data_IF_256857911960
#
_entry.id   IF_256857911960
#
_cell.length_a   1.000
_cell.length_b   1.000
_cell.length_c   1.000
_cell.angle_alpha   90.00
_cell.angle_beta   90.00
_cell.angle_gamma   90.00
#
_symmetry.space_group_name_H-M   'P 1'
#
loop_
_entity.id
_entity.type
_entity.pdbx_description
1 polymer ?
#
# COMPACT_ATOMS: atom_id res chain seq x y z
N UNK A 1 24.55 10.75 -31.72
CA UNK A 1 23.79 9.81 -31.43
C UNK A 1 22.97 9.60 -30.18
N UNK A 2 23.02 10.96 -29.54
CA UNK A 2 21.77 11.08 -28.28
C UNK A 2 20.66 12.15 -29.41
N UNK A 3 19.90 11.47 -29.83
CA UNK A 3 18.66 11.89 -31.08
C UNK A 3 17.30 11.31 -30.13
N UNK A 4 17.27 10.70 -29.22
CA UNK A 4 15.39 10.53 -28.68
C UNK A 4 15.12 11.32 -27.49
N UNK A 5 14.77 12.70 -28.05
CA UNK A 5 13.68 13.06 -27.18
C UNK A 5 12.76 11.85 -26.19
N UNK A 6 13.45 11.21 -25.91
CA UNK A 6 12.88 9.83 -24.58
C UNK A 6 12.17 11.00 -23.52
N UNK A 7 10.92 10.88 -23.59
CA UNK A 7 10.25 12.12 -22.48
C UNK A 7 10.51 11.13 -21.54
N UNK A 8 11.02 10.92 -20.46
CA UNK A 8 11.00 10.28 -19.09
C UNK A 8 9.74 10.01 -18.14
N UNK A 9 8.95 8.89 -18.32
CA UNK A 9 7.72 8.83 -17.75
C UNK A 9 8.16 8.38 -16.30
N UNK A 10 7.27 9.57 -15.25
CA UNK A 10 7.36 9.46 -13.71
C UNK A 10 5.84 9.08 -13.01
N UNK A 11 6.44 8.37 -12.28
CA UNK A 11 5.25 7.63 -11.38
C UNK A 11 5.83 8.09 -9.64
N UNK A 12 5.08 8.89 -9.79
CA UNK A 12 5.30 9.62 -7.73
C UNK A 12 4.44 8.79 -6.84
N UNK A 13 5.02 8.09 -5.75
CA UNK A 13 4.62 7.45 -4.80
C UNK A 13 4.87 8.05 -3.68
N UNK A 14 3.40 8.58 -2.48
CA UNK A 14 3.79 8.86 -1.07
C UNK A 14 3.85 7.93 -0.77
N UNK A 15 4.87 7.32 0.17
CA UNK A 15 4.76 6.38 1.60
C UNK A 15 4.43 7.41 3.01
N UNK A 16 3.97 6.82 3.33
CA UNK A 16 3.72 7.46 4.99
C UNK A 16 3.39 6.00 5.60
N UNK A 17 4.03 5.84 6.36
CA UNK A 17 4.44 4.40 7.68
C UNK A 17 4.23 5.23 8.87
N UNK A 18 3.72 6.49 9.37
CA UNK A 18 3.66 6.60 10.34
C UNK A 18 2.66 7.26 10.88
N UNK A 19 1.32 6.13 10.95
CA UNK A 19 0.47 6.99 11.46
C UNK A 19 -0.64 5.72 12.25
N UNK A 20 -1.89 5.73 12.69
CA UNK A 20 -2.70 5.55 13.29
C UNK A 20 -4.00 4.78 12.79
N UNK A 21 -3.78 4.23 11.28
CA UNK A 21 -4.42 2.98 10.83
C UNK A 21 -3.80 1.75 11.34
N UNK A 22 -4.55 0.58 12.08
CA UNK A 22 -4.30 -0.66 12.12
C UNK A 22 -5.56 -1.69 11.59
N UNK A 23 -4.95 -2.54 11.13
CA UNK A 23 -5.56 -3.83 10.52
C UNK A 23 -5.72 -5.37 11.55
N UNK A 24 -6.56 -6.06 11.72
CA UNK A 24 -6.75 -7.08 12.34
C UNK A 24 -7.56 -8.06 11.99
N UNK A 25 -6.96 -9.91 12.21
CA UNK A 25 -7.99 -10.52 11.72
C UNK A 25 -8.63 -10.96 13.11
N UNK A 26 -9.84 -10.96 13.32
CA UNK A 26 -10.55 -11.80 14.60
C UNK A 26 -10.93 -12.97 14.25
N UNK A 27 -9.95 -14.18 15.25
CA UNK A 27 -10.41 -15.02 15.63
C UNK A 27 -11.61 -15.34 16.49
N UNK A 28 -12.73 -15.57 15.54
CA UNK A 28 -14.12 -16.02 16.16
C UNK A 28 -13.84 -17.39 17.25
N UNK A 29 -13.31 -18.18 17.21
CA UNK A 29 -13.43 -19.03 18.45
C UNK A 29 -12.48 -18.51 19.80
N UNK A 30 -11.19 -18.00 19.71
CA UNK A 30 -10.32 -17.49 20.77
C UNK A 30 -11.11 -16.03 21.20
N UNK A 31 -12.12 -15.26 20.01
CA UNK A 31 -12.40 -14.07 20.43
C UNK A 31 -11.12 -12.73 20.58
N UNK A 32 -9.84 -13.20 20.14
CA UNK A 32 -8.21 -12.57 19.74
C UNK A 32 -8.21 -12.20 18.53
N UNK A 33 -7.88 -10.53 18.56
CA UNK A 33 -7.38 -10.19 17.34
C UNK A 33 -5.67 -10.45 17.23
N UNK A 34 -5.38 -10.70 16.00
CA UNK A 34 -4.50 -10.93 15.54
C UNK A 34 -4.04 -10.35 14.40
N UNK A 35 -2.81 -9.99 14.36
CA UNK A 35 -1.91 -9.36 13.02
C UNK A 35 -2.52 -9.80 11.85
N UNK A 36 -2.78 -8.73 10.76
CA UNK A 36 -2.42 -9.41 9.29
C UNK A 36 -1.49 -10.04 8.66
N UNK A 37 -1.49 -10.51 8.19
CA UNK A 37 -0.38 -11.49 7.26
C UNK A 37 0.24 -10.73 6.54
N UNK A 38 1.90 -11.01 6.07
CA UNK A 38 2.58 -9.88 5.07
C UNK A 38 1.82 -10.19 3.83
N UNK A 39 1.95 -9.27 2.90
CA UNK A 39 1.77 -9.12 1.55
C UNK A 39 -0.19 -8.74 1.79
N UNK A 40 -0.50 -8.06 2.90
CA UNK A 40 -2.13 -7.85 2.53
C UNK A 40 -2.23 -6.78 2.23
N UNK A 41 -2.92 -6.31 1.05
CA UNK A 41 -3.30 -5.21 0.73
C UNK A 41 -4.88 -4.52 1.12
N UNK A 42 -5.02 -3.46 1.45
CA UNK A 42 -6.64 -2.93 1.73
C UNK A 42 -6.79 -1.32 0.66
N UNK A 43 -7.67 -1.40 -0.28
CA UNK A 43 -7.56 -0.67 -2.05
C UNK A 43 -8.84 -0.12 -1.35
N UNK A 44 -9.82 -0.03 -0.62
CA UNK A 44 -11.22 -0.50 -0.58
C UNK A 44 -11.70 0.46 0.81
N UNK A 45 -12.65 0.94 0.57
CA UNK A 45 -13.44 1.12 2.04
C UNK A 45 -13.06 2.27 2.99
N UNK A 46 -11.85 1.63 3.56
CA UNK A 46 -10.77 3.22 4.43
C UNK A 46 -9.79 3.61 3.99
N UNK A 47 -10.11 3.74 2.72
CA UNK A 47 -8.99 4.25 2.22
C UNK A 47 -9.80 5.66 1.22
N UNK A 48 -9.37 7.12 1.41
CA UNK A 48 -9.83 8.57 0.76
C UNK A 48 -10.51 8.18 -0.88
N UNK A 49 -11.69 8.56 -0.79
CA UNK A 49 -12.55 8.10 -2.01
C UNK A 49 -12.14 8.56 -2.90
N UNK A 50 -11.28 9.55 -3.22
CA UNK A 50 -10.75 10.53 -3.89
C UNK A 50 -9.48 10.20 -4.27
N UNK A 51 -8.28 9.75 -5.83
CA UNK A 51 -7.37 9.25 -5.68
C UNK A 51 -6.90 7.79 -5.56
N UNK A 52 -5.87 7.87 -5.92
CA UNK A 52 -5.46 5.93 -5.63
C UNK A 52 -4.68 6.12 -4.25
N UNK A 53 -5.18 5.26 -3.57
CA UNK A 53 -4.53 4.94 -2.34
C UNK A 53 -4.63 3.50 -1.94
N UNK A 54 -3.72 2.94 -1.36
CA UNK A 54 -3.48 1.49 -0.52
C UNK A 54 -3.45 0.97 0.62
N UNK A 55 -3.28 0.34 1.65
CA UNK A 55 -2.34 -0.23 2.99
C UNK A 55 -1.76 -0.87 1.96
N UNK A 56 -0.60 -1.44 2.41
CA UNK A 56 0.33 -2.72 2.24
C UNK A 56 1.07 -3.27 3.64
N UNK A 57 0.68 -4.27 4.27
CA UNK A 57 1.42 -5.02 5.16
C UNK A 57 2.67 -5.58 4.84
N UNK A 58 3.87 -5.10 4.25
CA UNK A 58 4.59 -5.76 3.71
C UNK A 58 5.36 -6.84 4.23
N UNK A 59 5.26 -6.85 5.70
CA UNK A 59 6.12 -7.75 6.79
C UNK A 59 5.70 -8.20 7.71
N UNK A 60 5.57 -9.27 8.41
CA UNK A 60 5.08 -9.87 10.00
C UNK A 60 5.98 -8.87 10.58
N UNK A 61 5.23 -8.18 12.17
CA UNK A 61 6.06 -7.75 13.61
C UNK A 61 6.65 -8.45 14.25
N UNK A 62 7.61 -8.54 14.31
CA UNK A 62 8.68 -9.10 15.14
C UNK A 62 7.58 -9.23 16.79
N UNK A 63 7.55 -8.08 16.85
CA UNK A 63 6.68 -8.02 18.51
C UNK A 63 5.57 -6.71 18.32
N UNK A 64 4.25 -6.85 18.62
CA UNK A 64 3.43 -5.77 18.73
C UNK A 64 2.53 -6.11 17.43
N UNK A 65 1.53 -4.98 17.17
CA UNK A 65 1.12 -5.00 16.27
C UNK A 65 1.32 -3.79 14.96
N UNK A 66 1.18 -4.87 13.99
CA UNK A 66 1.52 -4.66 12.75
C UNK A 66 1.18 -2.97 12.05
N UNK A 67 1.70 -2.09 11.80
CA UNK A 67 1.79 -1.02 11.03
C UNK A 67 1.40 -0.95 9.35
N UNK A 68 0.58 -1.48 9.15
CA UNK A 68 0.57 -1.01 7.19
C UNK A 68 0.68 -0.04 6.96
N UNK A 69 1.75 0.25 5.67
CA UNK A 69 1.78 1.39 5.16
C UNK A 69 0.93 1.91 4.52
N UNK A 70 0.71 3.23 4.21
CA UNK A 70 -0.10 3.72 3.24
C UNK A 70 0.77 4.74 2.15
N UNK A 71 0.14 4.12 1.50
CA UNK A 71 0.60 4.70 -0.40
C UNK A 71 -0.34 5.26 -1.28
N UNK A 72 0.08 6.19 -1.74
CA UNK A 72 -0.55 7.09 -2.48
C UNK A 72 -0.18 7.65 -3.62
N UNK A 73 -0.36 7.39 -4.99
CA UNK A 73 -0.10 7.61 -6.06
C UNK A 73 -0.54 8.76 -6.29
N UNK A 74 0.23 10.01 -6.36
CA UNK A 74 0.51 11.32 -6.93
C UNK A 74 0.13 11.44 -8.16
N UNK A 75 0.82 11.39 -8.72
CA UNK A 75 0.84 11.18 -10.59
C UNK A 75 1.77 9.45 -11.27
N UNK A 76 1.18 9.51 -12.10
CA UNK A 76 1.30 8.13 -12.89
C UNK A 76 1.10 8.42 -14.47
N UNK A 77 2.25 8.72 -15.46
CA UNK A 77 2.65 9.18 -16.34
C UNK A 77 2.80 7.74 -17.16
N UNK A 78 2.71 6.29 -15.85
CA UNK A 78 3.61 4.88 -16.98
C UNK A 78 2.21 4.27 -17.43
N UNK A 79 1.43 5.02 -16.50
CA UNK A 79 -0.40 4.45 -16.73
C UNK A 79 -0.56 2.83 -16.13
N UNK A 80 -0.03 2.49 -14.80
CA UNK A 80 0.05 1.38 -14.15
C UNK A 80 -1.49 1.15 -13.64
N UNK A 81 -1.88 0.03 -13.60
CA UNK A 81 -2.70 -0.33 -12.81
C UNK A 81 -2.78 -0.73 -11.56
N UNK A 82 -3.83 -0.88 -10.57
CA UNK A 82 -3.43 -1.08 -9.41
C UNK A 82 -2.81 -2.02 -8.62
N UNK A 83 -3.21 -3.34 -9.26
CA UNK A 83 -2.65 -4.44 -9.25
C UNK A 83 -0.80 -4.62 -9.36
N UNK A 84 -0.76 -3.74 -10.83
CA UNK A 84 1.00 -3.34 -11.03
C UNK A 84 1.22 -2.57 -9.95
N UNK A 85 1.23 -1.40 -9.30
CA UNK A 85 1.67 -0.92 -8.25
C UNK A 85 1.59 -1.48 -7.07
N UNK A 86 0.75 -1.92 -6.56
CA UNK A 86 0.34 -2.81 -5.64
C UNK A 86 1.79 -3.95 -5.21
N UNK A 87 2.09 -4.88 -6.37
CA UNK A 87 3.17 -5.85 -6.23
C UNK A 87 4.63 -5.36 -6.51
N UNK A 88 4.55 -4.00 -7.33
CA UNK A 88 6.03 -3.06 -7.34
C UNK A 88 6.17 -2.70 -5.69
N UNK A 89 5.48 -2.70 -5.04
CA UNK A 89 5.97 -2.33 -3.60
C UNK A 89 6.28 -3.49 -2.84
#
# INVERSE_FOLDING_TARGET
LYGHNSILQICFVLVKKNHNTRFFILDKQSNRAHNIQPGTVVDTDIVPPNGFYFYLNSHAPIKGTSRPVLYQVLYDEIGFTSDEIQQLT
#
